data_IF_377103379619
#
_entry.id   IF_377103379619
#
_cell.length_a   1.000
_cell.length_b   1.000
_cell.length_c   1.000
_cell.angle_alpha   90.00
_cell.angle_beta   90.00
_cell.angle_gamma   90.00
#
_symmetry.space_group_name_H-M   'P 1'
#
loop_
_entity.id
_entity.type
_entity.pdbx_description
1 polymer ?
#
# COMPACT_ATOMS: atom_id res chain seq x y z
N UNK A 1 51.02 -35.75 -47.42
CA UNK A 1 50.58 -34.78 -46.68
C UNK A 1 49.33 -33.70 -47.28
N UNK A 2 48.22 -33.76 -47.12
CA UNK A 2 47.04 -33.22 -47.04
C UNK A 2 46.98 -31.68 -47.25
N UNK A 3 47.25 -30.91 -48.23
CA UNK A 3 47.39 -29.54 -47.71
C UNK A 3 45.73 -28.95 -47.67
N UNK A 4 45.46 -28.56 -46.64
CA UNK A 4 44.57 -28.15 -46.05
C UNK A 4 44.23 -26.45 -46.69
N UNK A 5 42.95 -26.09 -47.68
CA UNK A 5 42.63 -25.12 -48.02
C UNK A 5 42.64 -24.12 -47.41
N UNK A 6 43.48 -22.53 -47.56
CA UNK A 6 43.20 -21.62 -47.06
C UNK A 6 41.95 -21.18 -46.58
N UNK A 7 41.06 -21.43 -47.73
CA UNK A 7 39.87 -20.77 -47.82
C UNK A 7 38.86 -21.51 -46.28
N UNK A 8 38.93 -23.08 -46.25
CA UNK A 8 38.87 -23.64 -44.97
C UNK A 8 39.12 -23.18 -43.96
N UNK A 9 40.16 -22.57 -43.32
CA UNK A 9 40.93 -21.85 -42.43
C UNK A 9 40.02 -20.76 -42.16
N UNK A 10 39.85 -20.22 -42.86
CA UNK A 10 39.37 -19.04 -43.19
C UNK A 10 37.60 -18.71 -42.63
N UNK A 11 37.20 -19.96 -43.24
CA UNK A 11 35.84 -20.17 -43.00
C UNK A 11 35.68 -20.61 -41.29
N UNK A 12 36.73 -21.61 -41.06
CA UNK A 12 36.29 -21.77 -39.94
C UNK A 12 36.79 -20.98 -38.77
N UNK A 13 37.54 -19.75 -38.58
CA UNK A 13 37.93 -18.69 -38.06
C UNK A 13 37.02 -17.59 -38.02
N UNK A 14 36.20 -17.32 -39.20
CA UNK A 14 34.95 -16.29 -39.47
C UNK A 14 33.75 -17.24 -38.23
N UNK A 15 33.46 -18.54 -39.14
CA UNK A 15 32.30 -18.78 -38.03
C UNK A 15 32.84 -19.26 -36.57
N UNK A 16 34.14 -19.08 -35.95
CA UNK A 16 34.66 -19.05 -34.86
C UNK A 16 34.05 -17.61 -33.80
N UNK A 17 34.41 -16.58 -34.83
CA UNK A 17 34.27 -15.27 -34.26
C UNK A 17 32.97 -14.52 -34.31
N UNK A 18 32.22 -15.65 -35.15
CA UNK A 18 30.82 -14.86 -35.07
C UNK A 18 30.16 -15.90 -33.78
N UNK A 19 30.53 -16.96 -33.87
CA UNK A 19 30.06 -17.64 -32.56
C UNK A 19 30.36 -16.87 -30.78
N UNK A 20 31.60 -16.16 -31.20
CA UNK A 20 31.96 -15.45 -29.56
C UNK A 20 31.18 -14.38 -29.81
N UNK A 21 30.90 -13.95 -31.01
CA UNK A 21 30.05 -12.46 -30.28
C UNK A 21 28.66 -12.97 -30.10
N UNK A 22 28.18 -13.99 -31.05
CA UNK A 22 26.48 -14.20 -30.35
C UNK A 22 26.95 -15.00 -29.03
N UNK A 23 27.97 -15.24 -28.55
CA UNK A 23 27.84 -15.72 -27.04
C UNK A 23 28.00 -14.96 -26.23
N UNK A 24 28.15 -12.81 -26.60
CA UNK A 24 28.48 -12.13 -25.69
C UNK A 24 26.92 -11.53 -25.23
N UNK A 25 25.55 -11.92 -25.35
CA UNK A 25 24.43 -11.75 -24.70
C UNK A 25 24.73 -11.08 -23.46
N UNK A 26 24.60 -9.64 -22.83
CA UNK A 26 24.77 -9.51 -21.26
C UNK A 26 23.78 -10.82 -20.64
N UNK A 27 24.35 -11.10 -19.29
CA UNK A 27 23.20 -12.07 -18.35
C UNK A 27 22.06 -10.95 -18.42
N UNK A 28 20.86 -11.78 -18.39
CA UNK A 28 19.72 -11.17 -17.47
C UNK A 28 19.71 -10.87 -16.04
N UNK A 29 19.46 -9.38 -15.92
CA UNK A 29 19.59 -8.64 -15.01
C UNK A 29 19.01 -9.85 -13.27
N UNK A 30 19.11 -9.74 -12.29
CA UNK A 30 18.66 -10.59 -11.05
C UNK A 30 17.10 -10.21 -10.66
N UNK A 31 15.97 -11.11 -10.78
CA UNK A 31 15.36 -10.48 -10.09
C UNK A 31 15.13 -9.90 -8.87
N UNK A 32 14.06 -8.75 -9.05
CA UNK A 32 13.77 -7.67 -8.08
C UNK A 32 13.07 -8.29 -6.99
N UNK A 33 13.46 -8.88 -5.46
CA UNK A 33 12.81 -9.04 -4.11
C UNK A 33 11.80 -8.34 -3.60
N UNK A 34 10.41 -8.96 -3.97
CA UNK A 34 9.41 -8.00 -3.03
C UNK A 34 9.02 -8.55 -2.35
N UNK A 35 8.73 -7.86 -0.98
CA UNK A 35 7.83 -9.25 0.16
C UNK A 35 6.62 -8.83 0.49
N UNK A 36 6.04 -9.77 0.84
CA UNK A 36 4.62 -9.84 0.71
C UNK A 36 3.97 -10.57 2.19
N UNK A 37 3.84 -9.81 3.05
CA UNK A 37 3.46 -10.18 4.02
C UNK A 37 1.81 -10.19 4.75
N UNK A 38 1.19 -11.71 4.89
CA UNK A 38 -0.22 -12.24 4.91
C UNK A 38 0.06 -12.96 5.70
N UNK A 39 -1.93 -12.86 5.99
CA UNK A 39 -2.08 -14.08 7.34
C UNK A 39 -2.26 -15.47 6.27
N UNK A 40 -1.66 -15.94 5.73
CA UNK A 40 -1.80 -17.71 5.55
C UNK A 40 -1.75 -18.57 6.07
N UNK A 41 -2.18 -18.26 7.40
CA UNK A 41 -2.52 -19.33 8.47
C UNK A 41 -3.29 -18.04 9.32
N UNK A 42 -4.17 -18.95 10.16
CA UNK A 42 -4.83 -18.00 10.89
C UNK A 42 -6.64 -17.99 10.96
N UNK A 43 -6.60 -17.40 11.62
CA UNK A 43 -8.96 -16.73 11.61
C UNK A 43 -9.06 -16.12 9.86
N UNK A 44 -8.01 -15.22 9.50
CA UNK A 44 -8.08 -14.26 8.50
C UNK A 44 -7.53 -14.75 7.25
N UNK A 45 -7.35 -15.98 7.18
CA UNK A 45 -6.77 -16.97 5.99
C UNK A 45 -7.71 -16.93 4.83
N UNK A 46 -8.86 -16.78 4.76
CA UNK A 46 -9.29 -17.17 4.05
C UNK A 46 -9.87 -15.69 2.76
N UNK A 47 -10.16 -15.09 4.15
CA UNK A 47 -10.81 -13.77 3.58
C UNK A 47 -9.82 -12.57 2.92
N UNK A 48 -8.29 -12.74 3.51
CA UNK A 48 -8.00 -11.42 3.56
C UNK A 48 -6.30 -12.55 3.01
N UNK A 49 -5.81 -13.65 3.59
CA UNK A 49 -4.25 -14.39 3.10
C UNK A 49 -4.49 -15.19 1.80
N UNK A 50 -5.13 -15.62 1.63
CA UNK A 50 -5.48 -15.91 0.01
C UNK A 50 -5.67 -15.45 -1.03
N UNK A 51 -6.61 -14.51 -0.70
CA UNK A 51 -7.38 -13.69 -1.82
C UNK A 51 -6.09 -12.57 -2.03
N UNK A 52 -4.97 -12.03 -1.26
CA UNK A 52 -4.01 -11.36 -1.34
C UNK A 52 -3.40 -11.83 -2.20
N UNK A 53 -3.04 -13.05 -1.50
CA UNK A 53 -1.51 -14.35 -2.41
C UNK A 53 -2.03 -14.29 -3.65
N UNK A 54 -3.46 -14.83 -4.27
CA UNK A 54 -3.79 -14.92 -5.02
C UNK A 54 -3.49 -13.40 -6.60
N UNK A 55 -4.35 -12.44 -5.74
CA UNK A 55 -4.33 -10.87 -6.48
C UNK A 55 -2.51 -10.35 -6.63
N UNK A 56 -1.95 -10.83 -5.53
CA UNK A 56 -0.51 -10.48 -6.05
C UNK A 56 0.78 -11.34 -7.27
N UNK A 57 0.30 -12.79 -7.02
CA UNK A 57 0.97 -13.31 -8.19
C UNK A 57 0.06 -13.26 -9.09
N UNK A 58 -1.01 -12.85 -9.34
CA UNK A 58 -1.50 -12.52 -10.83
C UNK A 58 -0.58 -11.43 -11.33
N UNK A 59 -0.93 -9.85 -10.50
CA UNK A 59 -0.35 -9.30 -10.72
C UNK A 59 1.60 -9.01 -11.19
N UNK A 60 2.40 -10.20 -10.23
CA UNK A 60 3.59 -10.55 -11.04
C UNK A 60 3.46 -10.98 -11.82
N UNK A 61 2.65 -12.09 -12.52
CA UNK A 61 2.79 -12.36 -13.44
C UNK A 61 2.51 -11.46 -14.62
N UNK A 62 1.65 -10.83 -14.90
CA UNK A 62 1.72 -9.44 -15.24
C UNK A 62 2.64 -8.92 -15.64
N UNK A 63 3.10 -8.12 -14.61
CA UNK A 63 4.37 -7.52 -14.90
C UNK A 63 5.43 -8.35 -15.66
N UNK A 64 5.69 -9.73 -15.22
CA UNK A 64 6.95 -10.54 -15.68
C UNK A 64 6.69 -10.80 -17.16
N UNK A 65 5.51 -10.58 -17.64
CA UNK A 65 5.59 -10.71 -19.29
C UNK A 65 6.38 -9.69 -19.97
N UNK A 66 6.66 -8.43 -19.12
CA UNK A 66 7.42 -7.69 -20.04
C UNK A 66 8.49 -7.25 -19.18
N UNK A 67 8.58 -7.39 -17.41
CA UNK A 67 9.44 -7.54 -17.21
C UNK A 67 9.33 -5.75 -16.50
N UNK A 68 10.09 -5.02 -15.50
CA UNK A 68 10.16 -3.77 -15.21
C UNK A 68 11.63 -3.37 -15.94
N UNK A 69 10.96 -2.22 -16.63
CA UNK A 69 12.63 -1.31 -17.30
C UNK A 69 13.15 -0.63 -16.36
N UNK A 70 14.32 -1.54 -16.26
CA UNK A 70 15.42 -0.68 -15.36
C UNK A 70 16.78 -0.55 -16.24
N UNK A 71 16.34 1.27 -16.82
CA UNK A 71 17.72 1.75 -17.40
C UNK A 71 17.78 1.20 -18.51
N UNK A 72 16.56 0.70 -19.23
CA UNK A 72 16.17 0.60 -20.35
C UNK A 72 16.72 -0.95 -20.18
N UNK A 73 16.69 -1.91 -19.43
CA UNK A 73 16.38 -3.12 -19.57
C UNK A 73 15.62 -4.05 -18.52
N UNK A 74 14.29 -4.59 -19.28
CA UNK A 74 13.65 -5.60 -18.69
C UNK A 74 14.22 -6.44 -17.59
N UNK A 75 13.72 -6.24 -16.15
CA UNK A 75 14.06 -6.93 -14.86
C UNK A 75 12.91 -7.72 -14.43
N UNK A 76 12.75 -8.80 -14.20
CA UNK A 76 11.30 -9.63 -13.63
C UNK A 76 11.51 -9.29 -12.10
N UNK A 77 10.61 -8.84 -11.71
CA UNK A 77 10.11 -8.94 -10.33
C UNK A 77 9.93 -11.04 -9.67
N UNK A 78 10.57 -10.98 -8.25
CA UNK A 78 10.24 -12.53 -7.84
C UNK A 78 8.81 -12.06 -6.29
N UNK A 79 8.51 -12.31 -5.90
CA UNK A 79 7.32 -12.48 -4.82
C UNK A 79 8.06 -12.92 -3.91
N UNK A 80 8.29 -12.86 -2.46
CA UNK A 80 8.49 -13.50 -1.53
C UNK A 80 7.51 -13.65 -0.13
N UNK A 81 6.76 -14.59 0.05
CA UNK A 81 5.61 -14.29 1.02
C UNK A 81 5.83 -15.28 1.97
N UNK A 82 5.63 -14.31 3.12
CA UNK A 82 5.72 -14.87 4.77
C UNK A 82 4.54 -14.98 5.02
N UNK A 83 4.10 -15.72 6.42
CA UNK A 83 3.32 -15.54 6.93
C UNK A 83 3.13 -15.03 8.34
N UNK A 84 2.12 -13.80 8.31
CA UNK A 84 2.04 -13.03 10.37
C UNK A 84 0.96 -13.77 10.97
N UNK A 85 0.35 -15.07 10.39
CA UNK A 85 -0.46 -15.82 11.61
C UNK A 85 -1.74 -14.82 12.39
N UNK A 86 -1.98 -14.08 11.82
CA UNK A 86 -2.73 -12.57 12.34
C UNK A 86 -1.96 -12.19 13.34
N UNK A 87 -0.67 -12.77 13.97
CA UNK A 87 0.01 -11.91 14.97
C UNK A 87 1.01 -11.17 14.67
N UNK A 88 0.79 -10.04 15.68
CA UNK A 88 1.76 -8.48 15.53
C UNK A 88 3.13 -9.12 15.47
N UNK A 89 3.34 -9.86 16.34
CA UNK A 89 5.03 -10.17 16.43
C UNK A 89 5.29 -10.90 15.26
N UNK A 90 4.45 -11.92 15.00
CA UNK A 90 5.40 -13.05 13.66
C UNK A 90 4.98 -11.81 12.46
N UNK A 91 4.40 -11.02 12.21
CA UNK A 91 4.57 -10.35 11.22
C UNK A 91 5.80 -9.17 11.20
N UNK A 92 6.17 -8.71 11.99
CA UNK A 92 6.90 -8.00 12.77
C UNK A 92 8.99 -8.87 12.66
N UNK A 93 9.10 -10.33 13.07
CA UNK A 93 10.11 -11.34 12.67
C UNK A 93 9.81 -11.64 10.58
N UNK A 94 8.86 -11.60 10.13
CA UNK A 94 8.52 -11.84 8.70
C UNK A 94 9.47 -10.60 7.88
N UNK A 95 8.76 -9.34 9.02
CA UNK A 95 9.35 -8.08 7.76
C UNK A 95 10.94 -7.95 8.41
N UNK A 96 11.55 -8.38 9.26
CA UNK A 96 12.89 -8.63 9.82
C UNK A 96 14.13 -9.84 8.79
N UNK A 97 12.78 -10.78 8.51
CA UNK A 97 13.65 -11.56 8.00
C UNK A 97 13.47 -11.14 6.15
N UNK A 98 12.27 -11.09 5.56
CA UNK A 98 12.19 -10.28 4.67
C UNK A 98 13.42 -9.35 4.12
N UNK A 99 13.97 -8.20 4.89
CA UNK A 99 14.59 -8.02 4.80
C UNK A 99 16.23 -8.04 5.01
N UNK A 100 16.19 -8.77 5.67
CA UNK A 100 18.22 -8.89 6.41
C UNK A 100 18.23 -10.32 5.70
N UNK A 101 17.29 -11.64 5.59
CA UNK A 101 17.86 -12.28 4.90
C UNK A 101 17.39 -12.25 3.12
N UNK A 102 16.47 -12.10 3.05
CA UNK A 102 15.59 -12.43 1.26
C UNK A 102 16.38 -10.71 0.41
N UNK A 103 16.73 -10.02 1.16
CA UNK A 103 17.11 -8.79 0.96
C UNK A 103 16.09 -7.70 -0.26
N UNK A 104 14.59 -7.88 0.33
CA UNK A 104 13.42 -7.26 -0.47
C UNK A 104 13.70 -5.50 -0.48
N UNK A 105 13.30 -5.14 -1.91
CA UNK A 105 13.45 -3.98 -1.84
C UNK A 105 12.14 -3.42 -1.47
N UNK A 106 11.40 -3.71 -1.22
CA UNK A 106 9.80 -3.37 -0.56
C UNK A 106 9.23 -4.31 -0.20
N UNK A 107 8.30 -3.60 0.88
CA UNK A 107 7.57 -4.96 1.18
C UNK A 107 5.94 -4.20 0.90
N UNK A 108 4.60 -5.51 0.53
CA UNK A 108 3.28 -5.00 0.04
C UNK A 108 2.63 -6.32 1.00
N UNK A 109 1.08 -5.96 0.96
CA UNK A 109 0.43 -6.55 1.87
C UNK A 109 -0.38 -6.12 3.10
N UNK A 110 -0.17 -6.85 4.48
CA UNK A 110 -0.20 -6.34 5.71
C UNK A 110 -1.97 -5.56 5.68
N UNK A 111 -2.89 -6.72 5.26
CA UNK A 111 -4.46 -6.50 4.88
C UNK A 111 -4.88 -5.96 6.43
N UNK A 112 -4.70 -6.80 7.92
CA UNK A 112 -4.91 -6.28 8.42
C UNK A 112 -3.68 -5.39 9.50
N UNK A 113 -4.76 -4.10 10.09
CA UNK A 113 -4.47 -3.26 11.08
C UNK A 113 -3.32 -3.42 12.27
N UNK A 114 -3.56 -4.84 12.91
CA UNK A 114 -3.19 -5.54 13.90
C UNK A 114 -1.84 -5.89 13.59
N UNK A 115 -1.16 -6.33 12.13
CA UNK A 115 0.01 -6.84 11.55
C UNK A 115 0.57 -5.27 11.38
N UNK A 116 0.28 -4.83 10.37
CA UNK A 116 0.33 -3.36 9.58
C UNK A 116 0.69 -2.61 10.56
N UNK A 117 0.58 -2.20 11.61
CA UNK A 117 0.89 -1.00 12.64
C UNK A 117 1.89 -1.28 12.91
N UNK A 118 2.64 -2.42 13.77
CA UNK A 118 3.98 -2.48 14.30
C UNK A 118 4.94 -2.84 13.01
N UNK A 119 4.69 -3.67 11.44
CA UNK A 119 5.10 -3.36 11.04
C UNK A 119 5.76 -1.97 10.08
N UNK A 120 5.02 -0.85 10.05
CA UNK A 120 4.82 -0.11 10.05
C UNK A 120 6.04 0.54 10.95
N UNK A 121 5.73 0.71 11.54
CA UNK A 121 6.48 1.15 13.29
C UNK A 121 8.06 0.57 12.79
N UNK A 122 8.23 -0.21 12.54
CA UNK A 122 9.51 -0.76 12.49
C UNK A 122 10.31 -0.32 11.20
N UNK A 123 9.50 -0.86 9.94
CA UNK A 123 9.95 -0.43 8.66
C UNK A 123 10.45 0.96 8.19
N UNK A 124 9.38 1.78 9.21
CA UNK A 124 10.11 3.37 9.33
C UNK A 124 11.18 3.88 10.08
N UNK A 125 12.00 2.73 10.90
CA UNK A 125 13.20 3.03 11.42
C UNK A 125 13.96 2.69 10.47
N UNK A 126 13.98 1.29 9.70
CA UNK A 126 14.60 0.57 8.69
C UNK A 126 13.89 0.89 7.11
N UNK A 127 14.66 1.99 6.63
CA UNK A 127 13.73 2.88 5.48
C UNK A 127 13.11 2.22 4.41
N UNK A 128 13.02 0.81 4.57
CA UNK A 128 12.20 -0.32 3.55
C UNK A 128 10.77 0.46 3.12
N UNK A 129 10.37 0.70 1.96
CA UNK A 129 9.54 1.00 1.06
C UNK A 129 7.97 -0.13 1.62
N UNK A 130 7.27 0.39 2.46
CA UNK A 130 5.84 -0.73 3.17
C UNK A 130 4.75 -0.06 2.16
N UNK A 131 3.71 -1.05 1.47
CA UNK A 131 2.71 -0.84 1.11
C UNK A 131 1.32 -1.55 1.85
N UNK A 132 0.94 -1.04 2.97
CA UNK A 132 -0.63 -2.12 3.26
C UNK A 132 -1.81 -1.64 2.43
N UNK A 133 -1.95 -2.83 1.61
CA UNK A 133 -3.55 -2.65 1.26
C UNK A 133 -4.44 -2.84 1.33
N UNK A 134 -5.11 -3.01 2.62
CA UNK A 134 -6.45 -2.74 3.22
C UNK A 134 -6.84 -2.29 4.31
N UNK A 135 -5.63 -2.22 4.98
CA UNK A 135 -5.31 -1.98 6.66
C UNK A 135 -6.58 0.06 6.48
N UNK A 136 -7.32 0.23 7.26
CA UNK A 136 -7.72 1.61 7.69
C UNK A 136 -7.47 2.22 8.17
N UNK A 137 -6.97 1.67 9.67
CA UNK A 137 -6.51 1.99 11.15
C UNK A 137 -5.70 3.79 10.57
N UNK A 138 -5.97 4.90 10.61
CA UNK A 138 -4.72 5.67 10.81
C UNK A 138 -3.17 6.04 10.70
N UNK A 139 -3.28 5.10 12.07
CA UNK A 139 -1.54 4.79 12.49
C UNK A 139 -1.07 3.95 11.58
N UNK A 140 -1.15 3.33 10.74
CA UNK A 140 -0.56 2.59 9.87
C UNK A 140 0.58 3.72 8.95
N UNK A 141 -0.36 4.41 8.64
CA UNK A 141 0.28 5.51 7.86
C UNK A 141 0.78 6.80 8.21
N UNK A 142 0.28 7.65 9.73
CA UNK A 142 0.24 8.73 10.22
C UNK A 142 1.89 9.03 10.87
N UNK A 143 2.58 10.11 10.85
CA UNK A 143 3.93 10.71 10.84
C UNK A 143 4.71 9.27 9.92
N UNK A 144 4.43 8.50 9.23
CA UNK A 144 5.42 8.05 8.42
C UNK A 144 5.76 8.39 6.89
N UNK A 145 6.75 7.98 6.77
CA UNK A 145 7.63 8.80 5.72
C UNK A 145 7.58 7.86 4.17
N UNK A 146 7.94 6.61 5.19
CA UNK A 146 8.40 5.22 4.27
C UNK A 146 6.83 4.43 3.68
N UNK A 147 5.93 4.65 4.28
CA UNK A 147 4.97 3.51 4.71
C UNK A 147 3.34 4.33 3.99
N UNK A 148 3.38 3.63 3.02
CA UNK A 148 2.24 3.96 2.07
C UNK A 148 0.67 2.79 2.44
N UNK A 149 -0.44 3.81 2.13
CA UNK A 149 -1.52 2.42 1.80
C UNK A 149 -2.79 2.86 0.44
N UNK A 150 -2.82 1.58 0.16
CA UNK A 150 -4.47 1.39 -0.66
C UNK A 150 -5.35 2.19 -0.51
N UNK A 151 -6.07 1.23 0.93
CA UNK A 151 -6.75 1.18 1.90
C UNK A 151 -7.26 2.64 2.24
N UNK A 152 -8.54 3.01 2.58
CA UNK A 152 -9.10 4.49 2.72
C UNK A 152 -8.81 4.16 4.21
N UNK A 153 -9.02 5.67 4.64
CA UNK A 153 -8.85 5.91 5.96
C UNK A 153 -10.55 5.93 6.28
N UNK A 154 -10.55 5.42 7.98
CA UNK A 154 -12.05 4.92 8.30
C UNK A 154 -12.72 6.81 8.46
N UNK A 155 -11.80 7.74 8.37
CA UNK A 155 -12.43 8.91 9.01
C UNK A 155 -12.55 9.38 7.87
N UNK A 156 -12.05 9.24 6.38
CA UNK A 156 -12.39 10.01 5.41
C UNK A 156 -13.75 9.36 5.06
N UNK A 157 -13.86 7.83 4.71
CA UNK A 157 -15.25 6.97 4.67
C UNK A 157 -16.43 7.29 5.41
N UNK A 158 -16.23 7.74 7.03
CA UNK A 158 -17.55 7.90 7.75
C UNK A 158 -17.58 9.41 7.40
N UNK A 159 -16.82 10.56 6.83
CA UNK A 159 -17.42 11.75 6.49
C UNK A 159 -17.94 11.32 5.32
N UNK A 160 -17.57 10.53 4.17
CA UNK A 160 -18.50 10.61 3.41
C UNK A 160 -20.09 10.09 3.83
N UNK A 161 -19.85 8.69 4.25
CA UNK A 161 -21.41 8.06 4.21
C UNK A 161 -21.86 9.10 5.14
N UNK A 162 -21.82 10.12 6.26
CA UNK A 162 -22.08 10.75 6.80
C UNK A 162 -22.81 12.44 5.95
N UNK A 163 -21.93 12.38 4.86
CA UNK A 163 -22.32 13.43 4.38
C UNK A 163 -23.42 13.28 3.28
N UNK A 164 -23.32 11.88 2.45
CA UNK A 164 -24.41 11.32 1.61
C UNK A 164 -25.32 11.31 2.25
N UNK A 165 -25.50 10.60 3.69
CA UNK A 165 -26.47 10.46 4.20
C UNK A 165 -27.52 11.71 4.99
N UNK A 166 -26.72 12.78 4.60
CA UNK A 166 -27.34 14.18 5.30
C UNK A 166 -27.60 14.96 4.38
N UNK A 167 -26.61 14.57 3.09
CA UNK A 167 -27.31 15.80 1.50
C UNK A 167 -28.44 15.09 0.82
N UNK A 168 -28.05 14.10 0.40
CA UNK A 168 -28.62 12.84 -0.35
C UNK A 168 -29.95 12.34 0.05
N UNK A 169 -30.12 11.58 1.75
CA UNK A 169 -31.21 10.91 2.09
C UNK A 169 -31.67 11.40 3.18
N UNK A 170 -31.42 12.98 3.23
CA UNK A 170 -32.05 13.95 4.63
C UNK A 170 -32.39 12.78 5.73
N UNK A 171 -31.44 12.10 6.19
CA UNK A 171 -31.20 11.42 7.53
C UNK A 171 -30.52 12.14 8.45
N UNK A 172 -31.22 12.34 9.42
CA UNK A 172 -30.88 13.67 10.28
C UNK A 172 -30.33 12.85 12.05
N UNK A 173 -31.02 11.67 11.95
CA UNK A 173 -30.77 10.62 13.09
C UNK A 173 -29.72 8.78 12.40
N UNK A 174 -29.18 8.67 13.39
CA UNK A 174 -28.17 7.54 13.01
C UNK A 174 -28.29 6.66 14.54
N UNK A 175 -27.86 5.01 14.21
CA UNK A 175 -27.89 4.27 14.96
C UNK A 175 -26.73 3.61 14.83
N UNK A 176 -25.49 3.21 15.59
CA UNK A 176 -24.18 2.73 15.83
C UNK A 176 -24.16 0.97 16.24
N UNK A 177 -24.03 0.41 15.14
CA UNK A 177 -24.20 -1.14 15.24
C UNK A 177 -22.27 -1.57 15.16
N UNK A 178 -22.05 -1.88 16.30
CA UNK A 178 -20.68 -3.00 16.27
C UNK A 178 -20.37 -3.79 16.81
N UNK A 179 -19.85 -4.43 16.35
CA UNK A 179 -19.21 -5.92 16.96
C UNK A 179 -18.11 -5.69 18.44
N UNK A 180 -18.45 -5.97 19.21
CA UNK A 180 -18.22 -5.74 20.90
C UNK A 180 -16.97 -6.48 20.86
N UNK A 181 -16.29 -7.58 20.32
CA UNK A 181 -15.38 -8.61 20.02
C UNK A 181 -14.28 -8.02 19.07
N UNK A 182 -14.64 -7.37 17.92
CA UNK A 182 -13.83 -7.01 17.24
C UNK A 182 -13.49 -5.25 17.63
N UNK A 183 -11.61 -5.27 17.54
CA UNK A 183 -11.52 -4.13 18.38
C UNK A 183 -11.68 -2.65 18.14
N UNK A 184 -13.04 -2.23 18.06
CA UNK A 184 -13.49 -0.86 17.95
C UNK A 184 -13.61 -0.21 19.25
N UNK A 185 -12.88 -0.93 20.57
CA UNK A 185 -12.77 0.13 21.90
C UNK A 185 -12.67 1.61 22.04
N UNK A 186 -11.05 2.23 21.61
CA UNK A 186 -10.79 3.17 21.17
C UNK A 186 -11.55 4.33 20.40
N UNK A 187 -12.40 4.00 19.60
CA UNK A 187 -13.42 4.81 18.75
C UNK A 187 -14.36 5.88 20.01
N UNK A 188 -14.73 4.94 21.03
CA UNK A 188 -15.61 5.82 21.71
C UNK A 188 -15.63 7.38 22.17
N UNK A 189 -13.96 7.90 22.61
CA UNK A 189 -14.05 9.22 22.71
C UNK A 189 -14.00 10.09 21.17
N UNK A 190 -13.59 9.84 20.31
CA UNK A 190 -13.53 10.82 19.42
C UNK A 190 -15.03 10.92 18.71
N UNK A 191 -15.72 9.71 17.92
CA UNK A 191 -16.87 9.69 17.05
C UNK A 191 -17.82 10.81 17.70
N UNK A 192 -18.03 10.63 19.24
CA UNK A 192 -18.94 11.26 19.85
C UNK A 192 -19.01 13.27 19.58
N UNK A 193 -17.91 13.34 19.42
CA UNK A 193 -17.53 14.58 18.76
C UNK A 193 -17.25 15.05 17.60
N UNK A 194 -17.20 14.02 16.27
CA UNK A 194 -17.20 14.20 14.91
C UNK A 194 -18.69 14.79 14.70
N UNK A 195 -19.97 13.79 14.68
CA UNK A 195 -21.22 13.67 14.70
C UNK A 195 -21.92 15.19 15.62
N UNK A 196 -21.06 15.63 16.62
CA UNK A 196 -21.52 17.04 16.96
C UNK A 196 -20.56 18.20 16.35
N UNK A 197 -19.80 17.92 15.76
CA UNK A 197 -18.40 19.11 14.76
C UNK A 197 -19.38 18.98 13.24
N UNK A 198 -19.84 17.98 13.25
CA UNK A 198 -19.87 17.63 12.03
C UNK A 198 -21.33 19.15 11.13
N UNK A 199 -22.12 18.67 12.60
CA UNK A 199 -23.30 18.87 12.03
C UNK A 199 -23.47 20.62 12.71
N UNK A 200 -22.18 20.98 13.20
CA UNK A 200 -22.20 22.37 13.77
C UNK A 200 -21.44 23.41 12.68
N UNK A 201 -21.10 22.36 11.29
CA UNK A 201 -20.08 23.47 10.83
C UNK A 201 -20.79 24.23 10.02
N UNK A 202 -21.33 25.50 9.83
CA UNK A 202 -22.14 26.18 8.56
C UNK A 202 -21.68 25.85 7.57
N UNK A 203 -22.06 25.65 6.03
CA UNK A 203 -21.74 25.29 5.42
C UNK A 203 -21.61 26.39 4.42
N UNK A 204 -20.52 26.13 3.45
CA UNK A 204 -20.02 27.94 2.55
C UNK A 204 -21.72 28.78 2.35
N UNK A 205 -22.84 28.37 2.39
CA UNK A 205 -23.84 29.32 2.07
C UNK A 205 -24.05 30.05 3.27
N UNK A 206 -23.75 29.12 4.40
CA UNK A 206 -24.25 30.25 5.84
C UNK A 206 -23.10 31.51 6.04
N UNK A 207 -21.78 31.20 5.49
CA UNK A 207 -21.08 32.95 5.63
C UNK A 207 -21.38 33.90 4.87
N UNK A 208 -22.07 34.19 3.93
CA UNK A 208 -22.58 35.07 3.05
C UNK A 208 -24.03 35.99 3.67
N UNK A 209 -24.86 35.26 4.79
CA UNK A 209 -25.62 36.14 5.67
C UNK A 209 -24.68 36.81 7.04
N UNK A 210 -23.85 36.86 7.13
CA UNK A 210 -23.26 37.75 8.57
C UNK A 210 -22.37 38.62 8.28
N UNK A 211 -22.27 39.28 7.03
CA UNK A 211 -21.75 40.85 7.07
C UNK A 211 -22.80 42.10 6.81
N UNK A 212 -24.05 41.92 6.84
CA UNK A 212 -24.77 42.90 6.69
C UNK A 212 -26.29 43.27 7.52
N UNK A 213 -25.52 43.36 9.01
CA UNK A 213 -25.78 44.18 9.76
C UNK A 213 -24.83 44.87 11.13
N UNK A 214 -24.38 46.40 10.61
CA UNK A 214 -24.20 46.98 11.43
C UNK A 214 -25.09 48.04 11.81
N UNK A 215 -25.62 48.04 13.41
CA UNK A 215 -26.55 48.53 13.83
C UNK A 215 -26.16 50.19 13.72
N UNK A 216 -27.01 51.00 13.86
CA UNK A 216 -27.19 52.33 13.69
C UNK A 216 -26.96 52.98 15.87
N UNK A 217 -26.01 53.56 15.56
CA UNK A 217 -25.62 54.52 16.45
C UNK A 217 -26.62 55.58 17.35
N UNK A 218 -27.58 55.20 17.94
CA UNK A 218 -28.07 55.95 18.53
C UNK A 218 -27.75 57.54 19.31
N UNK A 219 -27.72 58.74 18.20
CA UNK A 219 -27.57 59.77 18.66
C UNK A 219 -28.80 60.13 20.23
N UNK A 220 -28.19 60.70 21.17
CA UNK A 220 -28.91 61.56 22.29
C UNK A 220 -29.06 63.24 22.05
N UNK A 221 -30.49 63.43 22.42
CA UNK A 221 -29.79 64.93 22.53
C UNK A 221 -30.18 65.27 24.38
N UNK A 222 -29.70 66.34 24.67
CA UNK A 222 -30.10 66.77 26.43
C UNK A 222 -28.79 66.45 26.89
#
# INVERSE_FOLDING_TARGET
MKRTSPLFVFVFLSSLVLGLILACQPPSPPPIAIGLIVPVSGEFQNTEGQTTVQGATLALEQINQTGIDLNGRPTPLKLIIEDDQDSPNVAVDAARKLIAQEQVVAITGLPLSRTAIPVSNFTETVPIPTLSTTSTHPATTADKQYIFRVGLVDDFQGRIIARFAYEDLNATRAALLYDVANTARRARRRRRSAVRRGARSPGPAARRGRRGRRRPRRHRPG
#
